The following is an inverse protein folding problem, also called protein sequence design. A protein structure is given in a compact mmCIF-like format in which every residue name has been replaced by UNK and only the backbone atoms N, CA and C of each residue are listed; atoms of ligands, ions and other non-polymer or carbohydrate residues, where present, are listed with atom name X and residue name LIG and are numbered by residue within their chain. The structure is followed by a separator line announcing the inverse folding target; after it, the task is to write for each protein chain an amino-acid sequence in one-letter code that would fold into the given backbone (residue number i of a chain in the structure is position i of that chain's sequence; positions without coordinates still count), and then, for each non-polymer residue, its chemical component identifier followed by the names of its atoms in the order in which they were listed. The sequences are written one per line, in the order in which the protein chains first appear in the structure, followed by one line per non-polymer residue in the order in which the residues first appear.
data_IF_067085314998
#
_entry.id   IF_067085314998
#
_cell.length_a   1.000
_cell.length_b   1.000
_cell.length_c   1.000
_cell.angle_alpha   90.00
_cell.angle_beta   90.00
_cell.angle_gamma   90.00
#
_symmetry.space_group_name_H-M   'P 1'
#
loop_
_entity.id
_entity.type
_entity.pdbx_description
1 polymer ?
#
# COMPACT_ATOMS: atom_id res chain seq x y z
N UNK A 1 9.61 -11.96 0.88
CA UNK A 1 10.93 -11.15 0.19
C UNK A 1 12.13 -11.79 0.29
N UNK A 2 12.09 -12.90 -1.19
CA UNK A 2 14.02 -12.85 -1.48
C UNK A 2 14.96 -11.81 -1.32
N UNK A 3 15.78 -11.63 -1.63
CA UNK A 3 17.11 -10.99 -1.73
C UNK A 3 17.26 -10.48 -2.89
N UNK A 4 16.60 -10.55 -3.95
CA UNK A 4 16.89 -10.48 -5.60
C UNK A 4 15.04 -10.29 -5.80
N UNK A 5 14.12 -9.58 -4.99
CA UNK A 5 13.09 -9.01 -5.54
C UNK A 5 13.53 -7.20 -5.34
N UNK A 6 13.62 -6.40 -6.42
CA UNK A 6 13.80 -5.50 -6.31
C UNK A 6 13.17 -4.26 -6.90
N UNK A 7 12.42 -3.18 -5.87
CA UNK A 7 11.67 -2.51 -6.07
C UNK A 7 12.05 -1.47 -7.44
N UNK A 8 10.76 -1.11 -7.88
CA UNK A 8 11.27 -0.37 -9.35
C UNK A 8 10.45 0.73 -9.20
N UNK A 9 9.14 0.74 -8.84
CA UNK A 9 8.67 2.55 -8.43
C UNK A 9 7.17 1.96 -7.52
N UNK A 10 6.64 2.98 -6.95
CA UNK A 10 4.99 3.22 -6.29
C UNK A 10 4.38 3.87 -6.58
N UNK A 11 2.76 4.08 -6.44
CA UNK A 11 2.05 4.71 -6.83
C UNK A 11 1.09 4.26 -6.04
N UNK A 12 -0.24 6.24 -5.34
CA UNK A 12 -1.03 6.00 -5.09
C UNK A 12 -2.04 6.81 -5.73
N UNK A 13 -3.11 5.80 -5.69
CA UNK A 13 -4.40 6.52 -5.81
C UNK A 13 -5.43 6.99 -4.74
N UNK A 14 -5.91 8.18 -4.69
CA UNK A 14 -6.71 8.27 -3.64
C UNK A 14 -7.71 8.90 -4.10
N UNK A 15 -8.90 8.50 -3.44
CA UNK A 15 -10.71 9.13 -3.67
C UNK A 15 -10.96 9.28 -2.24
N UNK A 16 -11.92 10.53 -2.37
CA UNK A 16 -12.49 11.07 -1.18
C UNK A 16 -13.52 11.28 -1.68
N UNK A 17 -14.81 10.64 -0.83
CA UNK A 17 -16.70 10.83 -1.23
C UNK A 17 -17.28 12.03 -0.13
N UNK A 18 -18.18 11.97 -0.89
CA UNK A 18 -18.41 13.28 0.18
C UNK A 18 -19.25 13.12 1.00
N UNK A 19 -18.95 11.88 1.52
CA UNK A 19 -19.59 11.24 3.24
C UNK A 19 -18.32 11.60 3.94
N UNK A 20 -17.13 11.45 3.63
CA UNK A 20 -15.70 11.75 3.87
C UNK A 20 -15.07 10.38 3.92
N UNK A 21 -15.48 9.47 3.13
CA UNK A 21 -14.87 8.39 3.22
C UNK A 21 -13.44 8.56 2.11
N UNK A 22 -12.48 7.87 3.10
CA UNK A 22 -11.30 7.67 1.98
C UNK A 22 -11.08 6.38 1.52
N UNK A 23 -10.24 6.65 0.12
CA UNK A 23 -9.97 4.72 -0.35
C UNK A 23 -8.67 5.38 -0.71
N UNK A 24 -7.11 4.56 -0.66
CA UNK A 24 -6.06 4.69 -1.66
C UNK A 24 -6.23 3.61 -1.95
N UNK A 25 -5.49 3.15 -3.52
CA UNK A 25 -5.08 2.41 -4.25
C UNK A 25 -3.69 2.20 -3.95
N UNK A 26 -2.67 2.07 -3.50
CA UNK A 26 -1.34 1.70 -3.02
C UNK A 26 -0.87 0.44 -4.00
N UNK A 27 -0.09 0.53 -4.70
CA UNK A 27 0.71 -0.11 -5.74
C UNK A 27 2.31 0.00 -5.34
N UNK A 28 2.83 -1.21 -5.34
CA UNK A 28 4.28 -1.13 -5.46
C UNK A 28 4.46 -2.00 -6.87
N UNK A 29 5.63 -1.81 -7.73
CA UNK A 29 6.09 -2.26 -8.59
C UNK A 29 7.89 -2.99 -8.21
N UNK A 30 7.48 -4.31 -9.29
CA UNK A 30 8.96 -4.64 -9.05
C UNK A 30 9.89 -5.45 -9.60
N UNK A 31 10.97 -5.99 -9.82
CA UNK A 31 11.50 -6.49 -10.40
C UNK A 31 11.85 -7.90 -10.31
N UNK A 32 11.28 -9.23 -10.26
CA UNK A 32 11.24 -10.52 -9.65
C UNK A 32 11.94 -11.67 -10.36
N UNK A 33 14.06 -11.04 -10.79
CA UNK A 33 14.13 -12.86 -11.81
C UNK A 33 14.22 -14.29 -11.35
N UNK A 34 13.65 -14.14 -10.06
CA UNK A 34 13.74 -15.41 -9.63
C UNK A 34 12.27 -15.94 -9.67
N UNK A 35 11.15 -15.25 -9.70
CA UNK A 35 9.94 -15.44 -10.03
C UNK A 35 9.20 -16.31 -8.28
N UNK A 36 10.16 -15.33 -7.54
CA UNK A 36 9.82 -15.70 -6.44
C UNK A 36 7.90 -15.55 -5.79
N UNK A 37 7.49 -14.72 -5.95
CA UNK A 37 5.95 -14.31 -5.88
C UNK A 37 4.85 -15.68 -7.00
N UNK A 38 5.66 -15.48 -8.38
CA UNK A 38 4.92 -16.62 -9.33
C UNK A 38 4.76 -17.99 -8.57
N UNK A 39 6.27 -18.37 -8.22
CA UNK A 39 6.09 -19.52 -7.35
C UNK A 39 5.16 -19.80 -6.11
N UNK A 40 5.24 -18.71 -5.16
CA UNK A 40 4.40 -18.54 -4.08
C UNK A 40 2.76 -19.23 -4.57
N UNK A 41 2.52 -18.66 -6.04
CA UNK A 41 0.51 -19.18 -6.25
C UNK A 41 0.56 -20.51 -6.42
N UNK A 42 1.96 -21.67 -6.44
CA UNK A 42 1.52 -23.01 -6.50
C UNK A 42 1.11 -23.22 -5.53
N UNK A 43 1.97 -22.92 -4.41
CA UNK A 43 1.63 -23.51 -2.88
C UNK A 43 0.55 -22.29 -1.93
N UNK A 44 -0.59 -22.34 -2.20
CA UNK A 44 -1.51 -21.54 -1.22
C UNK A 44 -1.59 -21.39 0.05
N UNK A 45 -0.41 -22.27 0.82
CA UNK A 45 -0.41 -21.97 1.93
C UNK A 45 0.90 -20.95 1.86
N UNK A 46 1.63 -20.98 1.66
CA UNK A 46 2.93 -20.27 1.37
C UNK A 46 2.58 -18.83 0.72
N UNK A 47 1.41 -18.74 0.31
CA UNK A 47 0.98 -17.66 -0.77
C UNK A 47 0.61 -16.49 0.25
N UNK A 48 -0.82 -17.29 1.46
CA UNK A 48 -1.40 -16.41 1.92
C UNK A 48 -0.89 -16.00 3.27
N UNK A 49 0.69 -16.71 3.55
CA UNK A 49 1.43 -16.33 4.71
C UNK A 49 1.79 -14.86 4.03
N UNK A 50 2.39 -15.21 2.98
CA UNK A 50 3.16 -13.64 2.50
C UNK A 50 2.03 -12.84 2.53
N UNK A 51 0.98 -12.98 1.72
CA UNK A 51 -0.32 -12.04 1.72
C UNK A 51 -0.56 -11.18 3.63
N UNK A 52 -0.64 -11.76 4.30
CA UNK A 52 -0.23 -12.25 5.85
C UNK A 52 0.36 -11.10 5.94
N UNK A 53 1.72 -11.66 5.83
CA UNK A 53 3.00 -10.42 5.79
C UNK A 53 3.05 -8.99 5.33
N UNK A 54 2.90 -8.82 4.21
CA UNK A 54 2.52 -7.82 3.27
C UNK A 54 1.46 -7.00 4.14
N UNK A 55 0.06 -7.49 4.18
CA UNK A 55 -1.21 -6.70 5.07
C UNK A 55 -0.20 -6.15 6.52
N UNK A 56 -0.04 -7.01 7.20
CA UNK A 56 1.00 -6.61 8.53
C UNK A 56 1.92 -5.48 8.65
N UNK A 57 2.89 -5.70 7.86
CA UNK A 57 3.78 -5.01 7.57
C UNK A 57 3.52 -3.27 7.33
N UNK A 58 2.21 -3.21 5.99
CA UNK A 58 1.34 -2.58 5.74
C UNK A 58 0.76 -1.55 6.63
N UNK A 59 -0.07 -2.40 7.63
CA UNK A 59 -0.30 -1.79 8.72
C UNK A 59 0.05 -1.19 10.08
N UNK A 60 1.15 -1.99 10.01
CA UNK A 60 1.96 -1.32 10.88
C UNK A 60 2.88 -0.06 10.56
N UNK A 61 3.10 0.52 9.28
CA UNK A 61 3.28 1.47 8.50
C UNK A 61 2.49 2.87 8.89
N UNK A 62 1.73 2.26 8.76
CA UNK A 62 0.15 3.20 8.76
C UNK A 62 -0.56 3.61 10.36
N UNK A 63 -0.21 2.82 10.79
CA UNK A 63 -0.02 2.98 12.47
C UNK A 63 1.11 3.98 12.98
N UNK A 64 1.91 3.78 12.70
CA UNK A 64 3.11 4.68 13.58
C UNK A 64 2.80 6.39 12.06
N UNK A 65 2.35 6.61 11.28
CA UNK A 65 1.86 7.55 10.58
C UNK A 65 0.96 8.64 11.57
N UNK A 66 1.43 9.91 11.27
CA UNK A 66 0.15 10.01 11.79
C UNK A 66 -1.16 11.15 10.92
N UNK A 67 -2.29 10.27 11.20
CA UNK A 67 -3.44 10.56 10.31
C UNK A 67 -4.63 11.69 10.84
N UNK A 68 -4.75 12.98 10.39
CA UNK A 68 -5.99 13.58 10.91
C UNK A 68 -6.59 14.05 10.23
N UNK A 69 -7.89 14.73 9.69
CA UNK A 69 -9.03 15.01 9.28
C UNK A 69 -9.58 15.79 10.12
N UNK A 70 -9.36 17.38 9.67
CA UNK A 70 -10.34 18.54 10.27
C UNK A 70 -9.56 19.13 11.94
N UNK A 71 -8.43 18.39 12.00
CA UNK A 71 -7.97 17.94 13.49
C UNK A 71 -8.07 16.96 14.43
N UNK A 72 -8.85 16.19 13.98
CA UNK A 72 -9.37 14.77 14.42
C UNK A 72 -8.48 13.22 13.98
N UNK A 73 -7.97 12.91 14.93
CA UNK A 73 -6.77 11.86 14.72
C UNK A 73 -8.55 10.42 13.76
N UNK A 74 -7.79 9.98 12.64
CA UNK A 74 -7.96 8.91 11.76
C UNK A 74 -7.46 7.83 11.66
N UNK A 75 -8.16 6.61 11.62
CA UNK A 75 -6.66 5.25 11.35
C UNK A 75 -6.77 4.70 10.17
N UNK A 76 -6.16 4.99 9.55
CA UNK A 76 -5.66 4.43 8.09
C UNK A 76 -6.10 2.43 8.03
N UNK A 77 -6.62 1.91 7.57
CA UNK A 77 -6.67 0.33 7.61
C UNK A 77 -6.50 -0.05 6.46
N UNK A 78 -5.80 -1.46 6.35
CA UNK A 78 -5.74 -1.98 5.04
C UNK A 78 -6.50 -2.98 5.04
N UNK A 79 -7.26 -2.81 3.80
CA UNK A 79 -8.93 -3.71 3.75
C UNK A 79 -8.82 -4.89 3.08
N UNK A 80 -7.87 -4.63 1.99
CA UNK A 80 -7.09 -5.32 1.09
C UNK A 80 -6.01 -5.70 0.77
N UNK A 81 -5.26 -6.79 0.50
CA UNK A 81 -3.54 -6.91 0.21
C UNK A 81 -3.77 -8.09 -1.04
N UNK A 82 -3.15 -8.24 -2.09
CA UNK A 82 -3.16 -9.00 -2.88
C UNK A 82 -1.53 -8.56 -3.71
N UNK A 83 -1.17 -9.94 -4.78
CA UNK A 83 0.18 -9.94 -5.31
C UNK A 83 -0.47 -10.05 -6.82
N UNK A 84 0.12 -9.53 -7.98
CA UNK A 84 -0.56 -9.93 -9.42
C UNK A 84 0.81 -9.10 -9.99
N UNK A 85 0.70 -9.66 -11.45
CA UNK A 85 1.61 -9.37 -12.29
C UNK A 85 1.38 -8.24 -13.73
N UNK A 86 2.43 -7.38 -14.13
CA UNK A 86 2.33 -6.85 -15.52
C UNK A 86 2.74 -7.47 -16.62
N UNK A 87 2.00 -8.66 -17.11
CA UNK A 87 2.31 -8.77 -18.61
C UNK A 87 3.67 -9.41 -18.46
N UNK A 88 4.29 -9.93 -17.56
CA UNK A 88 4.99 -10.98 -17.09
C UNK A 88 4.98 -11.25 -16.08
N UNK A 89 5.87 -12.93 -15.62
CA UNK A 89 6.09 -13.07 -14.60
C UNK A 89 6.96 -13.03 -14.04
N UNK A 90 8.07 -12.19 -14.61
CA UNK A 90 8.87 -11.26 -13.80
C UNK A 90 8.87 -10.10 -13.39
N UNK A 91 7.43 -9.69 -13.41
CA UNK A 91 7.04 -8.22 -13.09
C UNK A 91 5.79 -8.35 -12.13
N UNK A 92 6.14 -8.78 -11.16
CA UNK A 92 4.91 -8.64 -10.09
C UNK A 92 4.87 -7.17 -9.29
N UNK A 93 3.62 -6.68 -9.06
CA UNK A 93 3.21 -5.77 -7.69
C UNK A 93 2.03 -6.28 -6.92
N UNK A 94 2.44 -5.33 -6.17
CA UNK A 94 1.94 -5.86 -4.63
C UNK A 94 0.59 -4.94 -4.27
N UNK A 95 -0.35 -5.23 -4.54
CA UNK A 95 -1.57 -4.65 -3.99
C UNK A 95 -2.03 -3.96 -2.90
N UNK A 96 -2.32 -3.06 -1.98
CA UNK A 96 -2.67 -2.67 -1.00
C UNK A 96 -4.50 -1.25 -1.43
N UNK A 97 -5.38 -1.93 -0.73
CA UNK A 97 -6.44 -1.13 -0.43
C UNK A 97 -6.57 -0.58 1.36
N UNK A 98 -6.29 0.64 1.00
CA UNK A 98 -6.42 1.15 2.16
C UNK A 98 -8.09 2.67 2.46
N UNK A 99 -8.23 2.27 3.69
CA UNK A 99 -9.43 2.95 3.90
C UNK A 99 -9.91 3.25 5.17
N UNK A 100 -10.33 4.66 5.34
CA UNK A 100 -11.33 5.12 6.48
C UNK A 100 -11.59 6.24 6.11
N UNK A 101 -12.72 6.64 7.55
CA UNK A 101 -13.26 7.89 7.24
C UNK A 101 -13.12 8.67 8.66
N UNK A 102 -13.33 9.97 8.13
CA UNK A 102 -12.88 11.44 8.96
C UNK A 102 -14.04 12.49 8.58
N UNK A 103 -14.55 13.24 9.76
CA UNK A 103 -15.47 13.59 10.06
C UNK A 103 -16.03 14.77 8.95
N UNK A 104 -16.51 14.75 8.27
CA UNK A 104 -16.18 16.22 7.26
C UNK A 104 -17.50 17.17 7.70
N UNK A 105 -16.65 18.91 7.59
CA UNK A 105 -18.00 19.70 7.93
C UNK A 105 -18.46 20.79 6.74
N UNK A 106 -19.32 21.38 6.71
CA UNK A 106 -19.41 22.27 5.26
C UNK A 106 -18.80 23.60 5.29
N UNK A 107 -18.51 23.17 3.83
CA UNK A 107 -17.15 24.20 3.24
C UNK A 107 -15.85 23.36 3.69
N UNK A 108 -14.95 24.06 3.88
CA UNK A 108 -13.48 23.40 3.53
C UNK A 108 -12.91 22.24 4.85
N UNK A 109 -12.13 21.06 4.38
CA UNK A 109 -12.06 20.22 5.10
C UNK A 109 -10.30 20.07 4.11
N UNK A 110 -9.51 19.15 5.65
CA UNK A 110 -8.13 19.34 5.42
C UNK A 110 -7.77 17.85 5.88
N UNK A 111 -7.18 17.42 5.54
CA UNK A 111 -6.90 16.15 5.35
C UNK A 111 -4.88 16.38 6.00
N UNK A 112 -4.21 16.00 6.78
CA UNK A 112 -3.12 16.09 7.12
C UNK A 112 -2.85 14.77 7.48
N UNK A 113 -0.95 14.10 6.90
CA UNK A 113 -0.75 13.09 7.28
C UNK A 113 0.54 13.50 7.71
N UNK A 114 1.50 12.86 8.50
CA UNK A 114 2.61 13.36 9.25
C UNK A 114 3.18 11.70 9.31
N UNK A 115 4.34 11.40 8.66
CA UNK A 115 5.31 10.52 8.14
C UNK A 115 6.72 10.91 8.55
N UNK A 116 7.13 9.55 8.82
CA UNK A 116 8.56 9.66 9.57
C UNK A 116 10.12 10.15 8.16
N UNK A 117 10.78 10.66 7.63
CA UNK A 117 11.28 10.68 6.52
C UNK A 117 12.39 9.19 5.91
N UNK A 118 11.71 9.23 5.49
CA UNK A 118 12.50 7.67 4.43
C UNK A 118 13.28 7.75 3.17
N UNK A 119 14.07 7.27 2.91
CA UNK A 119 15.00 6.91 1.83
C UNK A 119 14.18 6.20 0.62
N UNK A 120 14.22 6.27 -0.40
CA UNK A 120 13.31 5.85 -1.22
C UNK A 120 14.52 4.38 -1.98
N UNK A 121 13.81 3.20 -2.21
CA UNK A 121 14.63 1.71 -2.68
C UNK A 121 14.49 1.87 -4.07
N UNK A 122 14.46 3.27 -4.62
CA UNK A 122 13.89 3.51 -5.98
C UNK A 122 14.35 4.72 -6.62
N UNK A 123 14.85 5.14 -7.70
CA UNK A 123 15.40 6.19 -8.00
C UNK A 123 13.89 7.25 -8.39
N UNK A 124 13.78 8.04 -8.41
CA UNK A 124 12.80 9.03 -8.46
C UNK A 124 12.98 9.94 -10.21
N UNK A 125 14.13 9.54 -10.83
CA UNK A 125 14.62 10.49 -12.00
C UNK A 125 13.61 9.92 -12.84
N UNK A 126 12.54 10.81 -13.64
CA UNK A 126 12.06 10.93 -14.48
C UNK A 126 12.33 11.05 -16.21
#
# INVERSE_FOLDING_TARGET
MSDNVVPLYAHAFFSVSREGEFHQLLTYDYYDPDKYYLNLEANPGEYEREIEKLWLNMQGYLEEETNEVNGRRVYPKVIYTDIQFRGSENSPFILWIISFKGEFRKGENVYVTVTEEEFLEYDCDA
#
